data_IF_521846102974
#
_entry.id   IF_521846102974
#
_cell.length_a   1.000
_cell.length_b   1.000
_cell.length_c   1.000
_cell.angle_alpha   90.00
_cell.angle_beta   90.00
_cell.angle_gamma   90.00
#
_symmetry.space_group_name_H-M   'P 1'
#
loop_
_entity.id
_entity.type
_entity.pdbx_description
1 polymer ?
#
# COMPACT_ATOMS: atom_id res chain seq x y z
N UNK A 1 8.13 61.41 -4.63
CA UNK A 1 6.93 59.97 -4.71
C UNK A 1 7.42 58.98 -5.01
N UNK A 2 6.65 57.63 -3.55
CA UNK A 2 7.56 56.87 -3.28
C UNK A 2 6.65 55.86 -4.29
N UNK A 3 7.40 55.31 -4.43
CA UNK A 3 7.71 53.43 -5.55
C UNK A 3 7.46 52.35 -4.12
N UNK A 4 6.47 52.54 -3.65
CA UNK A 4 5.87 51.46 -2.30
C UNK A 4 5.04 50.35 -2.72
N UNK A 5 4.47 50.64 -3.95
CA UNK A 5 3.43 50.23 -4.14
C UNK A 5 3.25 48.69 -4.94
N UNK A 6 4.62 48.74 -5.53
CA UNK A 6 5.03 47.47 -6.49
C UNK A 6 5.30 46.50 -5.60
N UNK A 7 6.21 46.98 -4.53
CA UNK A 7 7.42 46.09 -3.94
C UNK A 7 6.41 44.67 -3.22
N UNK A 8 5.02 45.43 -2.31
CA UNK A 8 3.92 44.36 -1.89
C UNK A 8 3.46 43.50 -2.96
N UNK A 9 2.65 43.75 -3.85
CA UNK A 9 2.25 42.75 -4.86
C UNK A 9 3.11 41.52 -5.04
N UNK A 10 4.58 42.27 -5.43
CA UNK A 10 5.49 41.40 -5.52
C UNK A 10 6.09 40.43 -4.56
N UNK A 11 5.71 40.98 -3.49
CA UNK A 11 6.01 40.10 -1.98
C UNK A 11 4.92 38.99 -1.65
N UNK A 12 3.65 39.42 -2.17
CA UNK A 12 2.13 38.54 -2.06
C UNK A 12 2.45 37.51 -3.27
N UNK A 13 2.74 37.49 -4.79
CA UNK A 13 2.91 36.97 -5.28
C UNK A 13 3.84 36.27 -5.39
N UNK A 14 5.08 36.61 -4.43
CA UNK A 14 6.12 35.66 -4.72
C UNK A 14 5.73 34.47 -3.12
N UNK A 15 5.44 35.14 -2.57
CA UNK A 15 4.87 34.24 -0.93
C UNK A 15 3.64 33.49 -1.58
N UNK A 16 2.68 33.39 -2.51
CA UNK A 16 1.98 32.73 -3.31
C UNK A 16 2.58 31.32 -4.03
N UNK A 17 3.62 31.81 -4.55
CA UNK A 17 4.50 31.09 -5.22
C UNK A 17 4.88 29.90 -4.08
N UNK A 18 5.57 30.26 -2.61
CA UNK A 18 6.58 29.34 -1.97
C UNK A 18 5.30 28.47 -1.51
N UNK A 19 3.84 29.11 -1.32
CA UNK A 19 2.78 28.67 -0.70
C UNK A 19 2.74 26.93 -1.73
N UNK A 20 2.83 27.30 -3.17
CA UNK A 20 2.08 25.88 -3.43
C UNK A 20 3.52 25.06 -3.85
N UNK A 21 4.91 25.25 -3.40
CA UNK A 21 6.04 24.37 -3.40
C UNK A 21 6.13 23.59 -1.81
N UNK A 22 4.97 23.96 -0.89
CA UNK A 22 5.05 23.16 0.55
C UNK A 22 4.36 22.17 0.28
N UNK A 23 2.95 22.34 -0.70
CA UNK A 23 2.32 21.41 -0.77
C UNK A 23 2.92 19.95 -1.23
N UNK A 24 3.48 19.53 -2.22
CA UNK A 24 4.75 18.76 -2.72
C UNK A 24 5.38 18.09 -1.35
N UNK A 25 5.83 19.06 -0.79
CA UNK A 25 7.21 18.93 0.15
C UNK A 25 6.46 17.89 1.05
N UNK A 26 5.25 18.31 2.00
CA UNK A 26 4.50 17.97 2.87
C UNK A 26 4.12 15.86 2.71
N UNK A 27 4.22 15.77 1.36
CA UNK A 27 4.05 14.45 1.17
C UNK A 27 5.04 13.31 1.10
N UNK A 28 6.19 14.33 0.89
CA UNK A 28 7.29 13.11 0.97
C UNK A 28 7.73 12.44 2.44
N UNK A 29 7.59 13.51 3.58
CA UNK A 29 8.03 13.31 4.68
C UNK A 29 6.54 12.07 5.36
N UNK A 30 5.59 11.68 4.83
CA UNK A 30 4.72 10.93 5.32
C UNK A 30 4.75 9.53 4.48
N UNK A 31 5.94 9.27 4.06
CA UNK A 31 5.44 8.18 3.04
C UNK A 31 6.30 7.10 3.47
N UNK A 32 5.89 5.71 3.51
CA UNK A 32 7.16 4.67 3.74
C UNK A 32 8.30 4.42 2.98
N UNK A 33 9.10 3.78 3.90
CA UNK A 33 10.27 3.88 3.38
C UNK A 33 10.30 2.29 2.79
N UNK A 34 9.56 1.32 3.71
CA UNK A 34 9.13 -0.14 4.10
C UNK A 34 7.75 -0.66 4.32
N UNK A 35 7.14 -1.71 3.66
CA UNK A 35 6.17 -1.99 4.09
C UNK A 35 6.39 -3.70 4.18
N UNK A 36 6.25 -4.17 5.57
CA UNK A 36 6.15 -5.63 5.66
C UNK A 36 4.71 -5.87 5.29
N UNK A 37 4.62 -7.34 4.48
CA UNK A 37 3.19 -7.71 4.34
C UNK A 37 3.68 -9.33 5.02
N UNK A 38 2.74 -9.69 5.63
CA UNK A 38 2.79 -10.70 5.87
C UNK A 38 1.56 -11.46 5.87
N UNK A 39 1.53 -13.02 5.01
CA UNK A 39 0.20 -13.60 4.70
C UNK A 39 0.42 -14.60 5.84
N UNK A 40 -0.31 -14.72 6.32
CA UNK A 40 -1.48 -15.98 7.15
C UNK A 40 -2.18 -16.04 6.59
N UNK A 41 -2.88 -17.49 7.34
CA UNK A 41 -4.09 -18.35 7.12
C UNK A 41 -4.76 -18.76 8.12
N UNK A 42 -6.27 -18.46 7.77
CA UNK A 42 -6.90 -18.84 9.07
C UNK A 42 -7.06 -20.46 9.31
N UNK A 43 -6.91 -20.64 10.93
CA UNK A 43 -7.02 -21.91 11.88
C UNK A 43 -8.30 -22.41 11.14
N UNK A 44 -8.58 -23.31 10.10
CA UNK A 44 -9.75 -24.04 9.42
C UNK A 44 -10.09 -25.23 10.75
N UNK A 45 -9.26 -25.14 11.36
CA UNK A 45 -9.82 -26.06 12.67
C UNK A 45 -10.41 -25.66 13.58
N UNK A 46 -10.83 -24.16 13.33
CA UNK A 46 -11.17 -23.70 14.53
C UNK A 46 -12.90 -23.81 14.77
N UNK A 47 -13.28 -25.03 15.71
CA UNK A 47 -14.70 -25.03 15.46
C UNK A 47 -15.55 -24.16 16.64
N UNK A 48 -15.12 -23.00 16.71
CA UNK A 48 -15.74 -21.96 17.50
C UNK A 48 -15.40 -20.71 17.06
N UNK A 49 -14.92 -20.64 15.50
CA UNK A 49 -14.79 -19.55 14.67
C UNK A 49 -15.46 -18.26 14.46
N UNK A 50 -15.09 -17.40 14.86
CA UNK A 50 -16.39 -16.33 14.54
C UNK A 50 -15.26 -15.12 14.33
N UNK A 51 -16.28 -14.64 13.53
CA UNK A 51 -15.17 -13.09 12.51
C UNK A 51 -15.64 -11.83 13.41
N UNK A 52 -16.79 -11.50 14.07
CA UNK A 52 -16.89 -10.81 15.29
C UNK A 52 -15.79 -10.77 16.17
N UNK A 53 -15.64 -12.52 16.81
CA UNK A 53 -14.79 -12.46 18.11
C UNK A 53 -13.82 -11.96 17.04
N UNK A 54 -12.70 -12.30 16.31
CA UNK A 54 -11.59 -12.31 15.57
C UNK A 54 -11.24 -10.86 15.48
N UNK A 55 -12.52 -10.01 15.09
CA UNK A 55 -12.60 -8.63 14.43
C UNK A 55 -12.07 -7.82 16.04
N UNK A 56 -13.20 -8.24 16.98
CA UNK A 56 -12.95 -7.64 18.33
C UNK A 56 -11.45 -7.48 19.09
N UNK A 57 -10.64 -9.14 18.84
CA UNK A 57 -9.54 -8.87 19.60
C UNK A 57 -8.42 -8.40 18.67
N UNK A 58 -8.36 -8.20 17.00
CA UNK A 58 -7.45 -7.42 16.60
C UNK A 58 -7.81 -6.29 16.76
N UNK A 59 -8.83 -5.85 16.80
CA UNK A 59 -9.50 -4.57 17.19
C UNK A 59 -9.06 -3.77 18.29
N UNK A 60 -9.22 -4.53 20.07
CA UNK A 60 -8.23 -4.37 21.45
C UNK A 60 -6.15 -4.39 21.03
N UNK A 61 -6.17 -5.47 20.08
CA UNK A 61 -4.65 -5.66 20.21
C UNK A 61 -4.30 -4.13 19.24
N UNK A 62 -4.59 -3.73 18.23
CA UNK A 62 -4.60 -2.64 17.26
C UNK A 62 -4.50 -1.43 18.21
N UNK A 63 -5.53 -0.96 18.56
CA UNK A 63 -6.01 0.01 19.84
C UNK A 63 -4.60 -0.04 21.29
N UNK A 64 -4.39 -1.20 21.63
CA UNK A 64 -3.78 -1.22 22.85
C UNK A 64 -2.13 -0.84 22.26
N UNK A 65 -1.53 -1.72 21.03
CA UNK A 65 -0.58 -2.25 20.58
C UNK A 65 -0.04 -1.02 19.74
N UNK A 66 -0.59 -1.57 18.53
CA UNK A 66 -0.42 -0.68 17.23
C UNK A 66 -0.04 0.81 17.16
N UNK A 67 -1.46 0.80 17.15
CA UNK A 67 -1.97 2.45 17.20
C UNK A 67 -1.00 3.14 18.52
N UNK A 68 -0.58 2.59 19.49
CA UNK A 68 0.39 3.02 19.82
C UNK A 68 1.96 3.70 19.79
N UNK A 69 2.22 2.92 18.72
CA UNK A 69 3.90 1.75 18.44
C UNK A 69 3.92 3.37 17.36
N UNK A 70 4.74 4.30 18.05
CA UNK A 70 5.30 5.15 17.12
C UNK A 70 5.98 4.68 15.68
N UNK A 71 6.46 3.76 15.73
CA UNK A 71 7.25 3.50 14.95
C UNK A 71 6.70 2.38 13.52
N UNK A 72 5.27 2.75 13.27
CA UNK A 72 4.11 2.17 12.38
C UNK A 72 3.58 3.30 12.26
N UNK A 73 3.97 3.64 10.84
CA UNK A 73 2.77 4.07 10.47
C UNK A 73 1.72 4.15 10.29
N UNK A 74 1.45 3.08 9.57
CA UNK A 74 -0.30 2.32 8.86
C UNK A 74 0.12 0.74 9.23
N UNK A 75 -1.26 0.53 9.51
CA UNK A 75 -1.50 -0.95 9.45
C UNK A 75 -3.00 -1.35 9.38
N UNK A 76 -3.31 -2.38 8.55
CA UNK A 76 -4.62 -2.96 8.20
C UNK A 76 -4.02 -4.35 7.90
N UNK A 77 -5.46 -5.02 7.88
CA UNK A 77 -6.00 -6.13 7.72
C UNK A 77 -6.65 -6.65 6.00
N UNK A 78 -6.01 -7.24 5.29
CA UNK A 78 -6.92 -7.65 4.20
C UNK A 78 -7.48 -8.66 3.99
N UNK A 79 -8.72 -9.39 3.57
CA UNK A 79 -9.20 -10.45 4.13
C UNK A 79 -9.09 -11.46 2.34
N UNK A 80 -8.86 -12.72 1.94
CA UNK A 80 -9.65 -13.29 0.74
C UNK A 80 -10.84 -12.49 0.22
N UNK A 81 -10.61 -12.32 -1.03
CA UNK A 81 -11.60 -12.00 -2.06
C UNK A 81 -11.62 -13.01 -3.47
N UNK A 82 -10.48 -12.80 -3.79
CA UNK A 82 -9.99 -13.59 -4.79
C UNK A 82 -8.55 -14.15 -5.07
N UNK A 83 -7.86 -15.12 -4.41
CA UNK A 83 -6.33 -15.64 -4.20
C UNK A 83 -6.49 -17.24 -4.66
N UNK A 84 -5.42 -18.08 -4.86
CA UNK A 84 -5.16 -19.04 -5.43
C UNK A 84 -5.26 -20.04 -4.09
N UNK A 85 -5.57 -19.01 -2.75
CA UNK A 85 -5.72 -19.87 -1.33
C UNK A 85 -6.50 -19.01 -0.31
N UNK A 86 -7.79 -19.88 -0.22
CA UNK A 86 -9.18 -18.81 0.48
C UNK A 86 -8.95 -18.76 2.22
N UNK A 87 -7.88 -19.51 2.15
CA UNK A 87 -7.56 -19.16 3.30
C UNK A 87 -6.82 -18.12 3.83
N UNK A 88 -6.57 -17.66 3.07
CA UNK A 88 -5.54 -15.99 3.16
C UNK A 88 -5.93 -14.58 3.74
N UNK A 89 -5.37 -14.02 5.01
CA UNK A 89 -5.39 -12.94 5.39
C UNK A 89 -4.03 -12.34 5.62
N UNK A 90 -3.77 -10.80 4.85
CA UNK A 90 -2.98 -10.34 5.02
C UNK A 90 -2.88 -9.51 5.74
N UNK A 91 -1.70 -9.42 6.73
CA UNK A 91 -1.62 -8.11 7.36
C UNK A 91 -0.07 -6.97 7.12
N UNK A 92 -0.63 -6.24 6.91
CA UNK A 92 0.38 -4.94 6.14
C UNK A 92 0.49 -4.04 6.84
N UNK A 93 1.86 -3.68 7.11
CA UNK A 93 2.33 -2.39 8.43
C UNK A 93 3.45 -1.94 7.60
N UNK A 94 3.40 -0.44 7.35
CA UNK A 94 4.23 0.33 7.52
C UNK A 94 5.37 1.48 7.88
N UNK A 95 6.90 1.59 7.75
CA UNK A 95 7.48 1.85 8.84
C UNK A 95 8.33 3.00 7.51
N UNK A 96 8.69 4.31 8.58
CA UNK A 96 9.65 5.41 7.94
C UNK A 96 11.11 4.77 8.09
N UNK A 97 11.61 3.88 8.15
CA UNK A 97 12.44 3.58 8.04
C UNK A 97 12.85 2.16 8.42
N UNK A 98 14.06 1.31 8.01
CA UNK A 98 14.52 0.10 8.30
C UNK A 98 14.98 -0.04 10.24
N UNK A 99 15.16 1.23 10.42
CA UNK A 99 15.39 0.88 11.79
C UNK A 99 14.47 1.43 12.44
N UNK A 100 13.13 1.48 11.96
CA UNK A 100 11.66 2.08 13.03
C UNK A 100 11.15 0.62 12.91
N UNK A 101 11.44 -0.04 11.75
CA UNK A 101 10.97 -1.10 11.66
C UNK A 101 11.43 -2.01 12.73
N UNK A 102 13.02 -2.36 12.91
CA UNK A 102 13.13 -3.27 13.95
C UNK A 102 12.16 -2.74 15.49
N UNK A 103 12.84 -1.73 15.72
CA UNK A 103 12.48 -0.68 17.16
C UNK A 103 10.68 -1.05 17.23
N UNK A 104 10.03 -1.75 16.04
CA UNK A 104 8.25 -1.90 15.67
C UNK A 104 8.13 -3.13 17.09
N UNK A 105 8.84 -3.51 16.26
CA UNK A 105 8.89 -5.22 17.74
C UNK A 105 9.28 -5.14 18.90
N UNK A 106 10.26 -4.83 19.37
CA UNK A 106 10.14 -4.86 20.71
C UNK A 106 9.17 -3.54 21.62
N UNK A 107 8.94 -2.55 20.84
CA UNK A 107 8.10 -1.62 21.48
C UNK A 107 6.31 -2.16 21.61
N UNK A 108 6.23 -2.73 20.34
CA UNK A 108 4.78 -4.02 20.86
C UNK A 108 4.74 -4.61 21.91
N UNK A 109 6.52 -5.24 22.55
CA UNK A 109 6.22 -6.09 23.32
C UNK A 109 5.82 -5.51 24.98
N UNK A 110 6.71 -4.09 24.64
CA UNK A 110 6.62 -3.15 25.50
C UNK A 110 4.89 -3.14 26.04
N UNK A 111 4.81 -2.87 24.99
CA UNK A 111 3.38 -1.48 24.79
C UNK A 111 2.39 -3.09 25.60
N UNK A 112 2.62 -4.54 24.62
CA UNK A 112 1.68 -5.56 24.98
C UNK A 112 1.84 -5.86 26.96
N UNK A 113 3.24 -5.85 27.55
CA UNK A 113 3.12 -5.66 29.41
C UNK A 113 2.34 -4.54 29.50
N UNK A 114 2.48 -3.22 28.92
CA UNK A 114 1.23 -2.33 29.65
C UNK A 114 -0.04 -2.45 29.24
N UNK A 115 -0.39 -3.07 28.42
CA UNK A 115 -1.93 -3.32 28.55
C UNK A 115 -2.02 -4.60 28.77
N UNK A 116 -1.48 -5.21 28.93
CA UNK A 116 -1.88 -6.74 30.34
C UNK A 116 -0.73 -7.17 31.00
N UNK A 117 -0.80 -6.58 32.01
CA UNK A 117 0.66 -6.88 33.09
C UNK A 117 0.06 -7.67 33.54
N UNK A 118 -0.73 -8.94 33.80
CA UNK A 118 -1.18 -9.40 34.30
C UNK A 118 -0.42 -10.90 33.01
N UNK A 119 0.65 -11.56 33.36
CA UNK A 119 1.76 -12.72 32.23
C UNK A 119 0.31 -13.76 32.46
N UNK A 120 -0.28 -14.20 33.00
CA UNK A 120 -1.45 -15.42 32.34
C UNK A 120 -2.67 -14.27 31.81
N UNK A 121 -2.94 -13.46 32.00
CA UNK A 121 -4.23 -12.46 31.37
C UNK A 121 -3.46 -12.61 29.93
N UNK A 122 -2.37 -12.04 30.34
CA UNK A 122 -1.61 -11.61 28.27
C UNK A 122 -1.10 -13.08 27.99
N UNK A 123 -1.08 -14.06 28.69
CA UNK A 123 -0.74 -15.50 27.61
C UNK A 123 -2.37 -15.73 27.27
N UNK A 124 -3.22 -15.84 27.94
CA UNK A 124 -3.87 -16.03 27.68
C UNK A 124 -4.66 -15.00 26.57
N UNK A 125 -4.40 -13.83 25.95
CA UNK A 125 -5.12 -13.34 25.46
C UNK A 125 -4.35 -13.11 23.82
N UNK A 126 -3.05 -13.55 23.91
CA UNK A 126 -2.21 -14.09 22.59
C UNK A 126 -2.43 -15.32 22.07
N UNK A 127 -2.57 -16.17 23.21
CA UNK A 127 -3.40 -17.72 22.83
C UNK A 127 -4.79 -17.58 21.98
N UNK A 128 -5.43 -16.70 22.99
CA UNK A 128 -6.79 -16.79 21.86
C UNK A 128 -6.31 -15.90 20.57
N UNK A 129 -5.99 -14.60 20.23
CA UNK A 129 -5.73 -14.15 19.14
C UNK A 129 -5.19 -15.00 18.23
N UNK A 130 -3.94 -15.83 18.67
CA UNK A 130 -3.34 -16.69 18.01
C UNK A 130 -3.92 -17.95 17.17
N UNK A 131 -5.14 -18.30 17.57
CA UNK A 131 -6.13 -19.72 17.87
C UNK A 131 -6.63 -19.39 16.35
N UNK A 132 -7.21 -17.96 16.14
CA UNK A 132 -7.27 -17.53 14.77
C UNK A 132 -6.62 -17.86 13.66
N UNK A 133 -5.85 -18.41 13.68
CA UNK A 133 -4.04 -18.35 12.43
C UNK A 133 -4.02 -19.85 12.86
N UNK A 134 -3.30 -20.32 11.58
CA UNK A 134 -2.90 -21.02 11.25
C UNK A 134 -1.66 -21.16 11.16
N UNK A 135 -0.49 -21.86 12.02
CA UNK A 135 0.83 -21.57 12.12
C UNK A 135 1.37 -21.59 11.00
N UNK A 136 1.10 -21.58 9.60
CA UNK A 136 1.27 -21.39 8.12
C UNK A 136 1.46 -19.82 7.91
N UNK A 137 2.73 -19.29 7.84
CA UNK A 137 2.79 -18.19 7.72
C UNK A 137 3.86 -17.56 6.28
N UNK A 138 4.14 -16.55 5.11
CA UNK A 138 4.76 -16.00 4.91
C UNK A 138 4.85 -14.66 5.27
N UNK A 139 6.70 -14.24 5.23
CA UNK A 139 6.92 -12.68 5.69
C UNK A 139 7.76 -11.83 4.69
N UNK A 140 7.13 -10.86 4.03
CA UNK A 140 8.00 -9.81 2.93
C UNK A 140 7.87 -8.95 3.12
N UNK A 141 9.46 -7.81 2.99
CA UNK A 141 9.21 -6.75 2.54
C UNK A 141 9.79 -6.00 1.62
N UNK A 142 8.70 -4.85 1.63
CA UNK A 142 8.35 -4.05 0.23
C UNK A 142 9.29 -2.57 0.39
N UNK A 143 9.76 -2.10 -0.88
CA UNK A 143 10.31 -0.70 -0.84
C UNK A 143 9.28 0.02 -1.50
N UNK A 144 8.31 1.29 -1.42
CA UNK A 144 7.62 1.77 -2.39
C UNK A 144 8.45 2.44 -3.62
N UNK A 145 8.13 2.24 -4.55
CA UNK A 145 8.60 3.26 -5.68
C UNK A 145 7.51 4.79 -5.85
N UNK A 146 8.16 5.46 -6.78
CA UNK A 146 7.32 6.62 -7.16
C UNK A 146 6.37 6.45 -8.19
N UNK A 147 4.86 7.34 -7.46
CA UNK A 147 4.38 7.69 -7.99
C UNK A 147 2.77 7.00 -7.40
N UNK A 148 3.20 7.07 -6.21
CA UNK A 148 1.60 6.49 -5.34
C UNK A 148 0.43 7.70 -5.19
N UNK A 149 -0.59 6.90 -5.05
CA UNK A 149 -2.12 7.63 -5.22
C UNK A 149 -2.53 7.31 -3.87
N UNK A 150 -2.15 8.64 -2.95
CA UNK A 150 -2.93 7.76 -1.58
C UNK A 150 -4.03 7.84 -1.12
N UNK A 151 -4.86 6.75 -0.42
CA UNK A 151 -6.09 6.95 -0.09
C UNK A 151 -5.96 8.40 0.87
N UNK A 152 -7.05 8.24 1.36
CA UNK A 152 -7.38 9.63 2.38
C UNK A 152 -7.33 8.89 3.89
N UNK A 153 -6.67 9.37 4.64
CA UNK A 153 -6.56 9.41 5.34
C UNK A 153 -7.58 8.99 6.65
N UNK A 154 -8.59 9.54 6.38
CA UNK A 154 -9.70 9.43 7.22
C UNK A 154 -10.98 8.02 6.44
N UNK A 155 -10.07 7.12 5.36
CA UNK A 155 -10.83 6.12 5.02
C UNK A 155 -11.62 5.34 6.13
N UNK A 156 -12.53 5.28 6.59
CA UNK A 156 -13.80 4.55 6.92
C UNK A 156 -14.66 3.04 5.98
N UNK A 157 -14.31 3.05 4.84
CA UNK A 157 -14.78 2.14 3.97
C UNK A 157 -14.39 1.16 3.72
N UNK A 158 -14.61 -0.08 4.03
CA UNK A 158 -14.07 -1.48 3.10
C UNK A 158 -13.91 -1.48 1.98
N UNK A 159 -12.46 -1.73 0.86
CA UNK A 159 -12.24 -1.49 -0.24
C UNK A 159 -11.81 -2.54 -0.80
N UNK A 160 -11.70 -2.50 -2.34
CA UNK A 160 -11.22 -3.58 -3.24
C UNK A 160 -10.00 -3.39 -2.95
N UNK A 161 -9.00 -4.43 -2.68
CA UNK A 161 -7.87 -3.90 -3.07
C UNK A 161 -7.24 -5.32 -4.23
N UNK A 162 -6.72 -4.44 -4.97
CA UNK A 162 -6.82 -5.72 -6.50
C UNK A 162 -5.18 -5.67 -6.22
N UNK A 163 -4.66 -6.99 -6.12
CA UNK A 163 -3.09 -6.79 -6.08
C UNK A 163 -2.56 -7.17 -7.63
N UNK A 164 -1.36 -6.35 -8.13
CA UNK A 164 -0.88 -7.09 -9.74
C UNK A 164 0.65 -7.19 -9.67
N UNK A 165 0.70 -8.76 -9.38
CA UNK A 165 2.17 -9.12 -9.33
C UNK A 165 2.95 -9.11 -11.06
N UNK A 166 4.20 -8.33 -11.43
CA UNK A 166 4.54 -8.48 -12.64
C UNK A 166 5.69 -8.87 -12.73
N UNK A 167 6.87 -9.45 -13.52
CA UNK A 167 8.01 -9.84 -12.96
C UNK A 167 8.89 -9.01 -14.03
N UNK A 168 9.99 -8.49 -13.45
CA UNK A 168 10.76 -7.49 -14.65
C UNK A 168 12.01 -8.69 -14.72
N UNK A 169 12.62 -8.39 -16.20
CA UNK A 169 13.22 -9.13 -16.89
C UNK A 169 14.72 -8.44 -16.91
N UNK A 170 15.05 -7.52 -16.39
CA UNK A 170 15.98 -6.58 -16.00
C UNK A 170 16.86 -6.41 -17.73
N UNK A 171 16.29 -5.87 -18.57
CA UNK A 171 16.61 -5.59 -20.55
C UNK A 171 18.38 -5.09 -20.05
N UNK A 172 19.14 -5.84 -20.85
CA UNK A 172 20.20 -5.19 -20.67
C UNK A 172 20.55 -3.51 -21.53
N UNK A 173 19.63 -3.41 -22.58
CA UNK A 173 19.66 -2.32 -23.08
C UNK A 173 18.49 -1.12 -22.47
N UNK A 174 18.37 -1.78 -20.85
CA UNK A 174 17.40 -0.72 -20.10
C UNK A 174 18.28 0.24 -18.68
N UNK A 175 17.57 1.05 -18.59
CA UNK A 175 17.66 1.44 -17.49
C UNK A 175 16.73 1.93 -16.10
N UNK A 176 17.26 1.99 -15.48
CA UNK A 176 16.09 2.28 -13.65
C UNK A 176 15.29 3.90 -14.07
N UNK A 177 16.18 4.15 -14.84
CA UNK A 177 15.56 5.58 -14.91
C UNK A 177 14.68 5.71 -16.20
N UNK A 178 14.62 5.28 -17.11
CA UNK A 178 13.63 4.74 -18.59
C UNK A 178 13.15 4.26 -18.14
N UNK A 179 13.16 2.76 -17.02
CA UNK A 179 11.67 2.74 -16.27
C UNK A 179 10.95 3.35 -15.55
N UNK A 180 11.77 4.20 -14.93
CA UNK A 180 10.60 4.72 -13.48
C UNK A 180 10.46 6.38 -14.45
N UNK A 181 11.00 6.99 -15.43
CA UNK A 181 10.11 8.10 -16.36
C UNK A 181 9.33 7.66 -17.04
N UNK A 182 8.79 5.71 -17.68
CA UNK A 182 7.82 5.69 -18.80
C UNK A 182 7.05 5.12 -17.16
N UNK A 183 7.32 4.55 -16.03
CA UNK A 183 5.93 4.70 -14.93
C UNK A 183 5.27 5.80 -14.21
N UNK A 184 6.34 6.93 -14.34
CA UNK A 184 5.66 8.46 -13.48
C UNK A 184 4.91 8.86 -14.93
N UNK A 185 5.26 8.79 -15.70
CA UNK A 185 4.36 8.91 -17.25
C UNK A 185 2.50 8.22 -17.27
N UNK A 186 2.95 7.05 -17.30
CA UNK A 186 1.97 6.02 -16.84
C UNK A 186 1.16 6.37 -15.99
N UNK A 187 1.53 6.72 -14.84
CA UNK A 187 1.14 6.88 -13.84
C UNK A 187 -0.04 9.03 -13.41
N UNK A 188 0.64 9.67 -14.34
CA UNK A 188 -0.36 10.84 -14.26
C UNK A 188 -0.97 10.98 -15.75
N UNK A 189 -0.83 10.01 -16.58
CA UNK A 189 -1.82 9.70 -17.79
C UNK A 189 -2.97 8.96 -17.21
N UNK A 190 -2.99 7.78 -16.74
CA UNK A 190 -3.90 6.55 -16.24
C UNK A 190 -4.57 7.02 -15.51
N UNK A 191 -3.12 6.20 -14.41
CA UNK A 191 -3.83 6.10 -13.01
C UNK A 191 -4.03 7.24 -12.14
N UNK A 192 -4.08 8.29 -12.35
CA UNK A 192 -4.11 9.67 -11.51
C UNK A 192 -5.40 10.24 -12.04
N UNK A 193 -5.56 9.77 -13.62
CA UNK A 193 -7.18 10.35 -14.57
C UNK A 193 -8.11 9.30 -14.61
N UNK A 194 -7.52 7.76 -14.18
CA UNK A 194 -8.77 7.24 -13.58
C UNK A 194 -9.81 7.38 -12.07
N UNK A 195 -10.83 7.53 -12.34
CA UNK A 195 -12.14 8.01 -11.22
C UNK A 195 -11.98 6.83 -9.81
N UNK A 196 -12.16 5.48 -11.00
CA UNK A 196 -12.09 4.27 -9.53
C UNK A 196 -10.84 4.16 -9.01
N UNK A 197 -9.98 4.29 -9.40
CA UNK A 197 -8.99 4.16 -8.32
C UNK A 197 -8.31 5.07 -7.40
N UNK A 198 -9.26 4.85 -6.36
CA UNK A 198 -9.30 5.50 -5.13
C UNK A 198 -7.59 5.68 -4.51
N UNK A 199 -7.24 4.41 -4.62
CA UNK A 199 -5.67 4.58 -4.44
C UNK A 199 -4.69 3.10 -5.02
N UNK A 200 -3.15 3.86 -4.98
CA UNK A 200 -2.75 2.99 -6.02
C UNK A 200 -0.75 3.30 -5.08
N UNK A 201 -0.62 1.81 -4.89
CA UNK A 201 1.08 1.29 -4.54
C UNK A 201 1.37 0.85 -5.33
N UNK A 202 2.60 1.19 -5.99
CA UNK A 202 3.42 0.65 -6.61
C UNK A 202 4.77 0.11 -5.47
N UNK A 203 5.35 -1.33 -5.60
CA UNK A 203 6.35 -1.63 -5.12
C UNK A 203 7.53 -2.60 -5.42
N UNK A 204 8.34 -2.90 -4.97
CA UNK A 204 9.48 -4.05 -5.18
C UNK A 204 9.85 -4.82 -3.93
N UNK A 205 10.07 -5.49 -4.20
CA UNK A 205 11.31 -6.10 -2.80
C UNK A 205 12.55 -5.63 -2.09
N UNK A 206 12.21 -4.85 -1.28
CA UNK A 206 13.25 -4.64 -0.55
C UNK A 206 14.08 -6.43 0.12
N UNK A 207 13.28 -7.36 0.15
CA UNK A 207 13.70 -8.82 1.32
C UNK A 207 12.21 -9.18 0.50
N UNK A 208 12.66 -10.78 0.39
CA UNK A 208 11.53 -11.23 -0.12
C UNK A 208 11.72 -13.35 -0.85
N UNK A 209 11.05 -13.76 -1.46
CA UNK A 209 11.32 -14.64 -2.77
C UNK A 209 11.61 -14.28 -3.71
N UNK A 210 11.05 -13.48 -4.52
CA UNK A 210 11.62 -13.13 -5.58
C UNK A 210 12.03 -11.32 -5.95
N UNK A 211 12.87 -11.36 -5.83
CA UNK A 211 13.40 -9.73 -6.35
C UNK A 211 13.16 -9.11 -8.02
N UNK A 212 12.57 -9.89 -8.85
CA UNK A 212 12.21 -9.47 -10.20
C UNK A 212 10.76 -9.23 -9.84
N UNK A 213 9.83 -9.07 -8.64
CA UNK A 213 8.23 -8.67 -8.45
C UNK A 213 8.52 -7.29 -8.52
N UNK A 214 7.53 -6.76 -9.38
CA UNK A 214 6.77 -5.26 -9.54
C UNK A 214 5.55 -5.68 -8.52
N UNK A 215 5.17 -5.02 -7.65
CA UNK A 215 3.74 -5.66 -6.78
C UNK A 215 2.77 -4.08 -7.02
N UNK A 216 1.92 -4.21 -7.75
CA UNK A 216 1.13 -3.15 -7.44
C UNK A 216 -0.12 -3.50 -6.86
N UNK A 217 -0.25 -2.28 -5.95
CA UNK A 217 -2.02 -2.55 -5.14
C UNK A 217 -2.57 -1.29 -5.46
N UNK A 218 -4.21 -1.72 -6.16
CA UNK A 218 -5.46 -0.56 -6.60
C UNK A 218 -6.17 -1.16 -5.52
N UNK A 219 -6.84 0.50 -5.25
CA UNK A 219 -7.70 0.11 -4.49
C UNK A 219 -9.15 0.96 -5.01
N UNK A 220 -10.04 -0.34 -4.72
CA UNK A 220 -11.70 0.62 -5.58
C UNK A 220 -13.03 0.46 -4.95
N UNK A 221 -13.79 1.00 -5.10
CA UNK A 221 -14.68 0.41 -4.53
C UNK A 221 -15.64 -0.72 -4.33
N UNK A 222 -15.74 -1.56 -5.23
CA UNK A 222 -16.13 -2.63 -5.68
C UNK A 222 -15.31 -3.66 -6.96
N UNK A 223 -15.91 -4.94 -6.69
CA UNK A 223 -15.46 -5.74 -7.96
C UNK A 223 -16.19 -5.22 -8.96
N UNK A 224 -17.18 -4.69 -9.22
CA UNK A 224 -17.52 -3.68 -10.74
C UNK A 224 -16.69 -2.72 -10.86
N UNK A 225 -16.16 -1.93 -9.94
CA UNK A 225 -15.62 -0.40 -10.35
C UNK A 225 -14.11 -1.41 -10.72
N UNK A 226 -13.61 -2.24 -9.83
CA UNK A 226 -12.43 -3.01 -10.57
C UNK A 226 -12.92 -3.79 -12.10
N UNK A 227 -13.70 -4.13 -12.60
CA UNK A 227 -13.85 -3.68 -14.07
C UNK A 227 -13.89 -2.85 -15.06
N UNK A 228 -14.70 -1.23 -14.34
CA UNK A 228 -14.68 0.03 -14.70
C UNK A 228 -13.73 0.63 -14.83
N UNK A 229 -12.59 0.01 -13.42
CA UNK A 229 -11.27 0.78 -13.46
C UNK A 229 -10.27 -0.12 -15.22
N UNK A 230 -10.46 -1.15 -15.25
CA UNK A 230 -9.66 -1.93 -16.29
C UNK A 230 -10.36 -1.10 -17.63
N UNK A 231 -11.34 -1.24 -17.76
CA UNK A 231 -12.14 -0.64 -19.23
C UNK A 231 -11.32 0.84 -18.74
N UNK A 232 -11.84 1.66 -18.00
CA UNK A 232 -11.31 2.96 -17.96
C UNK A 232 -9.52 3.15 -17.92
N UNK A 233 -8.77 2.38 -17.77
CA UNK A 233 -7.50 2.53 -18.28
C UNK A 233 -7.19 2.17 -19.78
N UNK A 234 -8.34 1.20 -20.02
CA UNK A 234 -8.18 1.06 -21.79
C UNK A 234 -8.18 2.47 -22.45
N UNK A 235 -9.62 3.26 -22.22
CA UNK A 235 -9.72 4.41 -22.81
C UNK A 235 -8.31 5.32 -22.52
N UNK A 236 -7.88 5.64 -21.49
CA UNK A 236 -6.80 6.65 -20.78
C UNK A 236 -6.15 6.27 -21.24
N UNK A 237 -5.52 4.98 -21.62
CA UNK A 237 -4.10 4.50 -22.20
C UNK A 237 -4.46 4.60 -24.09
N UNK A 238 -4.96 4.70 -24.87
CA UNK A 238 -5.81 4.86 -25.74
C UNK A 238 -5.49 6.52 -26.08
N UNK A 239 -6.13 6.99 -25.49
CA UNK A 239 -5.62 8.58 -25.61
C UNK A 239 -4.55 9.39 -24.93
N UNK A 240 -3.91 8.82 -24.29
CA UNK A 240 -2.30 9.28 -23.69
C UNK A 240 -1.28 9.41 -25.43
N UNK A 241 -1.54 7.98 -26.08
CA UNK A 241 -0.85 7.23 -27.15
C UNK A 241 -1.34 6.55 -27.99
N UNK A 242 -2.28 7.68 -29.16
CA UNK A 242 -3.12 6.65 -30.04
C UNK A 242 -1.94 6.76 -30.71
N UNK A 243 -2.32 5.35 -32.01
CA UNK A 243 -1.57 5.23 -33.28
C UNK A 243 -0.51 4.35 -32.98
N UNK A 244 0.59 4.69 -33.95
CA UNK A 244 1.76 3.76 -33.92
C UNK A 244 2.72 4.27 -32.58
N UNK A 245 2.32 5.43 -32.04
CA UNK A 245 2.90 5.93 -30.71
C UNK A 245 2.62 5.19 -29.80
N UNK A 246 1.96 4.79 -29.43
CA UNK A 246 0.98 3.46 -28.34
C UNK A 246 2.26 2.28 -28.77
N UNK A 247 2.00 1.79 -30.45
CA UNK A 247 2.54 0.29 -30.12
C UNK A 247 3.79 0.80 -29.97
N UNK A 248 4.71 2.05 -30.24
CA UNK A 248 6.05 1.76 -29.81
C UNK A 248 6.20 2.25 -28.65
N UNK A 249 5.62 2.88 -27.65
CA UNK A 249 5.99 2.64 -26.21
C UNK A 249 5.60 1.44 -25.83
N UNK A 250 4.32 1.14 -25.95
CA UNK A 250 3.87 -0.38 -25.62
C UNK A 250 4.94 -1.83 -25.45
N UNK A 251 5.64 -1.27 -27.02
CA UNK A 251 7.02 -2.43 -27.08
C UNK A 251 8.34 -1.96 -26.20
N UNK A 252 8.72 -0.55 -26.00
CA UNK A 252 9.31 -0.23 -24.82
C UNK A 252 9.01 -0.32 -23.85
N UNK A 253 7.89 -0.42 -23.53
CA UNK A 253 7.28 -0.66 -21.95
C UNK A 253 7.18 -2.44 -21.62
N UNK A 254 7.08 -3.02 -22.71
CA UNK A 254 7.22 -4.47 -22.64
C UNK A 254 8.27 -4.97 -22.49
N UNK A 255 9.52 -4.37 -23.07
CA UNK A 255 10.84 -4.94 -23.00
C UNK A 255 11.40 -5.71 -21.30
N UNK A 256 10.68 -4.39 -20.40
CA UNK A 256 10.87 -4.52 -18.95
C UNK A 256 10.38 -5.76 -18.33
N UNK A 257 9.37 -6.14 -18.71
CA UNK A 257 8.69 -6.92 -18.25
C UNK A 257 8.20 -8.85 -18.72
N UNK A 258 8.47 -9.75 -18.26
CA UNK A 258 8.24 -10.99 -18.71
C UNK A 258 6.74 -11.61 -19.64
N UNK A 259 6.14 -10.37 -19.37
CA UNK A 259 4.75 -11.00 -19.55
C UNK A 259 3.75 -11.87 -19.08
N UNK A 260 5.06 -11.85 -18.35
CA UNK A 260 3.69 -13.16 -16.92
C UNK A 260 3.21 -12.07 -15.91
N UNK A 261 2.47 -12.25 -15.50
CA UNK A 261 1.55 -11.94 -14.37
C UNK A 261 0.70 -12.38 -13.34
N UNK A 262 0.53 -12.29 -12.14
CA UNK A 262 -0.24 -13.12 -11.00
C UNK A 262 -1.50 -11.94 -10.21
N UNK A 263 -2.51 -12.34 -10.29
CA UNK A 263 -3.50 -11.61 -9.91
C UNK A 263 -4.34 -12.00 -8.71
N UNK A 264 -4.64 -10.95 -7.59
CA UNK A 264 -5.31 -11.46 -6.13
C UNK A 264 -6.44 -10.20 -5.85
N UNK A 265 -7.26 -10.52 -5.20
CA UNK A 265 -7.86 -9.35 -4.66
C UNK A 265 -8.49 -9.49 -3.33
N UNK A 266 -8.40 -8.53 -2.68
CA UNK A 266 -8.61 -8.63 -0.97
C UNK A 266 -9.53 -7.30 -0.55
N UNK A 267 -10.26 -7.78 0.38
CA UNK A 267 -11.30 -6.59 1.00
C UNK A 267 -10.30 -6.08 2.58
N UNK A 268 -9.90 -4.91 2.14
CA UNK A 268 -9.36 -4.21 3.48
C UNK A 268 -10.28 -3.86 4.45
N UNK A 269 -9.86 -3.94 5.55
CA UNK A 269 -10.94 -4.52 6.50
C UNK A 269 -10.58 -2.86 7.68
N UNK A 270 -11.37 -1.81 7.05
CA UNK A 270 -11.36 -0.67 7.61
C UNK A 270 -11.30 -0.03 8.96
N UNK A 271 -12.43 -1.18 9.78
CA UNK A 271 -12.00 -0.80 11.36
C UNK A 271 -10.92 -1.09 12.18
N UNK A 272 -9.94 -1.94 11.17
CA UNK A 272 -8.80 -2.77 12.02
C UNK A 272 -7.30 -1.88 11.31
N UNK A 273 -7.84 -0.53 10.85
CA UNK A 273 -6.78 0.08 10.41
C UNK A 273 -6.31 0.90 11.01
N UNK A 274 -4.86 1.90 11.47
CA UNK A 274 -4.49 2.51 11.74
C UNK A 274 -4.07 3.74 11.11
#
# INVERSE_FOLDING_TARGET
>A
MKTTTNLKFIAIASMMLLLNFSIFAQNEASRPQYISVTTMHWNMDKEDFSMDAWKAVEKEYLQKVVSQNQHILSASYYMHLFSPDNSEVIYVQTYPSWEAMDKAVGRAEELAKQAWPDDKAREAYFRNRDSYFSVNHSDEIYAPIGGAKLLPQDNKEDLVMYVRRTYFTFPEDGSEKEFNDMHAENVAKVISRNPYIKGYYPNVHAWGSDKTEFVEAFFVDSLCDMEKMFDKNGELIGEAWPGDSGKQRGKKWSKYFTGIHGDAAYTLIAELSK
#
